data_IF_069295563481
#
_entry.id   IF_069295563481
#
_cell.length_a   1.000
_cell.length_b   1.000
_cell.length_c   1.000
_cell.angle_alpha   90.00
_cell.angle_beta   90.00
_cell.angle_gamma   90.00
#
_symmetry.space_group_name_H-M   'P 1'
#
loop_
_entity.id
_entity.type
_entity.pdbx_description
1 polymer ?
#
# COMPACT_ATOMS: atom_id res chain seq x y z
N UNK A 1 42.85 -28.80 53.78
CA UNK A 1 42.77 -27.83 52.73
C UNK A 1 42.78 -27.80 51.57
N UNK A 2 41.99 -27.45 51.02
CA UNK A 2 41.82 -27.59 49.85
C UNK A 2 40.25 -27.78 49.73
N UNK A 3 39.31 -26.50 49.41
CA UNK A 3 38.04 -26.08 48.85
C UNK A 3 37.80 -24.42 49.09
N UNK A 4 37.88 -23.90 47.76
CA UNK A 4 37.82 -22.09 48.26
C UNK A 4 38.66 -21.35 46.41
N UNK A 5 38.31 -22.05 45.64
CA UNK A 5 38.13 -21.44 43.92
C UNK A 5 37.11 -21.03 43.10
N UNK A 6 36.31 -21.96 43.35
CA UNK A 6 34.96 -21.85 42.12
C UNK A 6 34.49 -20.86 42.12
N UNK A 7 33.95 -20.17 43.15
CA UNK A 7 32.83 -18.63 43.09
C UNK A 7 33.39 -17.57 42.74
N UNK A 8 34.72 -17.49 42.49
CA UNK A 8 35.15 -16.05 41.64
C UNK A 8 35.54 -16.16 40.49
N UNK A 9 35.41 -17.70 39.50
CA UNK A 9 35.38 -17.57 38.34
C UNK A 9 33.99 -17.48 37.28
N UNK A 10 33.32 -18.22 38.21
CA UNK A 10 31.51 -18.25 37.69
C UNK A 10 30.93 -16.46 37.54
N UNK A 11 31.12 -15.65 38.97
CA UNK A 11 31.35 -14.57 38.94
C UNK A 11 31.76 -13.58 37.95
N UNK A 12 33.32 -13.41 37.52
CA UNK A 12 33.95 -13.42 36.50
C UNK A 12 33.31 -13.44 35.00
N UNK A 13 33.11 -15.02 34.97
CA UNK A 13 32.47 -14.80 33.61
C UNK A 13 31.15 -14.60 33.27
N UNK A 14 30.40 -14.04 34.40
CA UNK A 14 28.81 -13.44 33.95
C UNK A 14 28.92 -12.47 34.07
N UNK A 15 29.90 -11.65 34.71
CA UNK A 15 29.86 -9.96 34.28
C UNK A 15 30.24 -9.45 33.43
N UNK A 16 31.70 -10.27 32.71
CA UNK A 16 32.37 -10.11 31.59
C UNK A 16 31.18 -10.96 30.48
N UNK A 17 29.93 -11.87 30.47
CA UNK A 17 29.44 -11.88 29.30
C UNK A 17 28.03 -11.00 29.43
N UNK A 18 28.32 -10.41 30.84
CA UNK A 18 26.48 -9.06 30.61
C UNK A 18 26.92 -8.43 30.19
N UNK A 19 28.42 -7.63 30.29
CA UNK A 19 29.55 -6.37 29.63
C UNK A 19 29.29 -6.54 28.13
N UNK A 20 29.71 -8.12 27.09
CA UNK A 20 29.92 -8.37 26.08
C UNK A 20 28.65 -8.08 25.41
N UNK A 21 27.48 -8.57 26.17
CA UNK A 21 25.65 -8.50 25.67
C UNK A 21 25.65 -7.20 25.10
N UNK A 22 25.76 -6.17 26.40
CA UNK A 22 25.70 -5.05 26.48
C UNK A 22 25.97 -3.94 25.22
N UNK A 23 27.13 -4.32 25.41
CA UNK A 23 28.14 -3.34 23.82
C UNK A 23 27.84 -4.42 22.36
N UNK A 24 27.35 -5.09 21.88
CA UNK A 24 26.79 -6.00 21.58
C UNK A 24 25.37 -5.11 21.20
N UNK A 25 24.51 -5.00 22.52
CA UNK A 25 23.29 -4.53 22.00
C UNK A 25 23.54 -2.79 21.37
N UNK A 26 24.26 -2.22 22.11
CA UNK A 26 24.73 -0.92 21.83
C UNK A 26 25.29 -0.44 20.48
N UNK A 27 26.55 -1.99 19.85
CA UNK A 27 26.41 -1.44 18.73
C UNK A 27 25.63 -1.70 17.81
N UNK A 28 24.71 -2.80 17.97
CA UNK A 28 22.91 -2.52 16.97
C UNK A 28 22.57 -1.79 16.96
N UNK A 29 22.16 -0.85 18.05
CA UNK A 29 21.77 0.97 17.74
C UNK A 29 22.74 1.63 16.74
N UNK A 30 23.70 1.19 17.04
CA UNK A 30 24.36 2.18 16.45
C UNK A 30 24.55 1.81 14.83
N UNK A 31 24.84 0.71 14.50
CA UNK A 31 24.82 0.21 13.04
C UNK A 31 23.72 0.52 12.41
N UNK A 32 22.60 -0.16 13.10
CA UNK A 32 21.37 0.40 12.61
C UNK A 32 21.02 2.23 12.22
N UNK A 33 21.83 3.19 13.04
CA UNK A 33 21.69 4.56 13.21
C UNK A 33 22.30 4.94 11.36
N UNK A 34 23.50 4.55 11.42
CA UNK A 34 24.42 4.28 10.54
C UNK A 34 24.04 3.84 9.31
N UNK A 35 22.66 2.99 9.22
CA UNK A 35 22.68 2.43 8.10
C UNK A 35 23.75 1.09 7.43
N UNK A 36 24.54 0.66 8.10
CA UNK A 36 24.99 -0.88 8.19
C UNK A 36 24.75 -1.57 6.85
N UNK A 37 25.51 -2.38 6.09
CA UNK A 37 25.28 -3.47 5.47
C UNK A 37 25.02 -4.60 6.01
N UNK A 38 24.37 -5.30 5.70
CA UNK A 38 23.65 -6.91 6.63
C UNK A 38 24.63 -7.78 6.92
N UNK A 39 26.04 -7.90 5.91
CA UNK A 39 27.10 -8.69 6.00
C UNK A 39 28.36 -8.13 6.09
N UNK A 40 28.15 -6.63 6.75
CA UNK A 40 28.89 -6.32 8.24
C UNK A 40 28.70 -6.72 9.35
N UNK A 41 27.38 -6.08 9.34
CA UNK A 41 27.08 -6.95 11.17
C UNK A 41 27.17 -8.29 11.15
N UNK A 42 26.72 -9.08 10.20
CA UNK A 42 27.00 -10.63 10.27
C UNK A 42 28.35 -10.80 10.91
N UNK A 43 29.15 -10.39 9.90
CA UNK A 43 31.36 -10.15 10.06
C UNK A 43 30.87 -9.78 11.40
N UNK A 44 30.57 -8.70 12.04
CA UNK A 44 31.28 -8.16 13.29
C UNK A 44 30.09 -9.12 14.68
N UNK A 45 29.08 -9.72 14.34
CA UNK A 45 28.74 -10.45 15.14
C UNK A 45 29.12 -12.13 15.03
N UNK A 46 29.42 -12.36 14.21
CA UNK A 46 30.53 -13.52 13.42
C UNK A 46 29.31 -14.86 13.40
N UNK A 47 28.24 -14.42 12.67
CA UNK A 47 27.58 -14.91 11.93
C UNK A 47 27.86 -15.08 10.12
N UNK A 48 28.72 -14.44 9.83
CA UNK A 48 29.16 -15.05 8.59
C UNK A 48 29.34 -16.75 8.47
N UNK A 49 28.78 -17.53 7.24
CA UNK A 49 29.16 -18.79 6.69
C UNK A 49 27.98 -19.42 7.34
N UNK A 50 26.87 -18.85 8.26
CA UNK A 50 25.64 -19.52 9.42
C UNK A 50 24.49 -19.41 8.44
N UNK A 51 23.89 -20.71 7.91
CA UNK A 51 22.38 -20.40 7.42
C UNK A 51 21.52 -21.17 8.05
N UNK A 52 20.03 -20.96 8.45
CA UNK A 52 19.34 -22.28 8.85
C UNK A 52 18.75 -21.80 10.18
N UNK A 53 19.09 -22.86 10.76
CA UNK A 53 18.92 -23.29 12.59
C UNK A 53 20.40 -23.01 12.77
N UNK A 54 21.68 -23.07 12.53
CA UNK A 54 22.58 -22.88 12.71
C UNK A 54 22.86 -21.08 12.89
N UNK A 55 22.44 -20.33 12.33
CA UNK A 55 22.06 -18.88 12.40
C UNK A 55 21.23 -18.40 13.46
N UNK A 56 19.90 -19.06 13.23
CA UNK A 56 18.90 -18.52 14.15
C UNK A 56 19.09 -18.79 15.95
N UNK A 57 20.00 -20.25 16.07
CA UNK A 57 20.26 -20.63 17.17
C UNK A 57 21.45 -20.35 17.94
N UNK A 58 22.15 -19.39 17.26
CA UNK A 58 23.49 -18.56 17.54
C UNK A 58 23.52 -17.85 18.64
N UNK A 59 23.80 -17.80 19.35
CA UNK A 59 23.38 -16.59 20.93
C UNK A 59 23.64 -15.07 20.26
N UNK A 60 24.50 -15.07 19.74
CA UNK A 60 24.63 -13.34 18.99
C UNK A 60 23.40 -12.92 17.71
N UNK A 61 22.91 -13.77 17.48
CA UNK A 61 21.13 -13.91 16.38
C UNK A 61 20.58 -12.47 16.89
N UNK A 62 20.03 -12.73 17.74
CA UNK A 62 19.21 -11.85 18.37
C UNK A 62 19.86 -10.28 18.79
N UNK A 63 21.14 -10.02 18.55
CA UNK A 63 21.76 -8.74 18.42
C UNK A 63 21.16 -8.35 16.81
N UNK A 64 21.48 -9.95 15.86
CA UNK A 64 21.14 -9.10 14.59
C UNK A 64 19.64 -9.31 14.22
N UNK A 65 18.61 -9.35 14.93
CA UNK A 65 17.64 -9.55 14.76
C UNK A 65 17.44 -7.71 15.01
N UNK A 66 17.55 -7.71 16.05
CA UNK A 66 17.55 -6.32 16.68
C UNK A 66 18.28 -4.57 16.08
N UNK A 67 19.19 -5.16 15.41
CA UNK A 67 19.69 -4.20 14.39
C UNK A 67 19.14 -4.03 12.98
N UNK A 68 18.39 -5.58 12.31
CA UNK A 68 17.84 -5.41 11.44
C UNK A 68 16.32 -4.56 11.74
N UNK A 69 15.53 -4.50 12.50
CA UNK A 69 14.21 -4.10 12.90
C UNK A 69 14.61 -2.42 13.41
N UNK A 70 15.72 -2.43 14.01
CA UNK A 70 16.17 -0.73 14.49
C UNK A 70 16.64 -0.35 12.81
N UNK A 71 17.56 -0.95 11.91
CA UNK A 71 17.15 -0.09 10.80
C UNK A 71 16.36 0.32 9.53
N UNK A 72 14.85 -1.09 10.05
CA UNK A 72 14.16 -0.62 8.97
C UNK A 72 13.52 0.43 10.05
N UNK A 73 13.34 0.36 11.33
CA UNK A 73 12.34 1.70 11.72
C UNK A 73 13.17 3.13 11.82
N UNK A 74 14.64 2.77 11.54
CA UNK A 74 15.55 4.35 11.37
C UNK A 74 15.62 4.77 9.65
N UNK A 75 15.17 3.58 8.75
CA UNK A 75 14.75 4.27 7.14
C UNK A 75 13.60 4.87 7.26
N UNK A 76 12.50 4.09 8.05
CA UNK A 76 11.15 4.93 8.13
C UNK A 76 11.47 6.46 8.65
N UNK A 77 12.04 6.24 9.81
CA UNK A 77 11.70 7.44 10.53
C UNK A 77 12.19 8.69 9.50
N UNK A 78 13.79 8.14 8.81
CA UNK A 78 14.29 8.93 8.02
C UNK A 78 13.35 9.84 6.85
N UNK A 79 12.77 9.37 6.30
CA UNK A 79 11.88 8.81 5.18
C UNK A 79 10.70 9.81 5.38
N UNK A 80 10.34 9.97 6.67
CA UNK A 80 8.98 10.69 7.47
C UNK A 80 9.32 11.67 7.61
N UNK A 81 10.77 12.37 8.36
CA UNK A 81 11.60 13.70 8.51
C UNK A 81 11.98 14.24 7.03
N UNK A 82 11.61 13.67 6.04
CA UNK A 82 12.11 14.63 4.95
C UNK A 82 11.13 14.35 3.79
N UNK A 83 9.50 14.45 4.73
CA UNK A 83 8.52 14.32 3.82
C UNK A 83 8.59 14.10 2.47
N UNK A 84 9.46 12.87 1.91
CA UNK A 84 9.82 12.56 0.44
C UNK A 84 8.29 11.91 0.02
N UNK A 85 7.69 12.02 -1.43
CA UNK A 85 6.96 11.65 -1.94
C UNK A 85 6.72 9.99 -1.39
N UNK A 86 5.53 9.45 -1.71
CA UNK A 86 5.63 7.74 -2.18
C UNK A 86 6.35 6.99 -2.94
N UNK A 87 6.61 7.66 -4.13
CA UNK A 87 7.26 7.79 -5.10
C UNK A 87 8.70 7.72 -5.12
N UNK A 88 9.30 8.96 -4.22
CA UNK A 88 10.97 8.97 -4.31
C UNK A 88 11.12 7.81 -3.40
N UNK A 89 10.44 7.38 -2.64
CA UNK A 89 10.42 6.41 -1.60
C UNK A 89 10.71 4.90 -2.45
N UNK A 90 10.03 4.49 -2.99
CA UNK A 90 9.54 3.56 -4.26
C UNK A 90 10.93 3.76 -4.97
N UNK A 91 10.90 4.40 -5.64
CA UNK A 91 12.41 4.80 -6.21
C UNK A 91 13.74 4.38 -5.23
N UNK A 92 13.90 4.89 -3.92
CA UNK A 92 14.84 4.89 -3.41
C UNK A 92 15.44 3.32 -2.84
N UNK A 93 14.09 2.73 -2.74
CA UNK A 93 14.01 0.92 -2.57
C UNK A 93 14.38 0.49 -3.87
N UNK A 94 14.61 0.47 -4.58
CA UNK A 94 15.19 0.19 -5.89
C UNK A 94 13.95 -0.45 -6.98
N UNK A 95 12.35 -0.31 -6.59
CA UNK A 95 11.24 -0.42 -7.25
C UNK A 95 11.92 0.28 -8.79
N UNK A 96 12.04 1.35 -8.55
CA UNK A 96 12.31 2.20 -10.43
C UNK A 96 12.27 1.24 -11.31
N UNK A 97 13.17 0.22 -11.35
CA UNK A 97 13.45 -0.83 -12.70
C UNK A 97 11.73 -1.49 -12.83
N UNK A 98 11.22 -1.68 -11.47
CA UNK A 98 9.93 -2.86 -12.01
C UNK A 98 8.79 -2.33 -13.05
N UNK A 99 9.15 -3.63 -14.50
CA UNK A 99 8.47 -2.93 -15.39
C UNK A 99 7.53 -4.20 -15.66
N UNK A 100 7.91 -5.05 -15.06
CA UNK A 100 6.16 -6.69 -15.02
C UNK A 100 5.89 -6.67 -14.18
N UNK A 101 4.55 -7.27 -14.60
CA UNK A 101 3.28 -7.53 -12.99
C UNK A 101 4.84 -8.84 -12.33
N UNK A 102 5.33 -9.52 -12.56
CA UNK A 102 6.30 -10.76 -12.55
C UNK A 102 6.97 -10.08 -11.44
N UNK A 103 8.15 -9.10 -11.56
CA UNK A 103 9.00 -8.58 -11.17
C UNK A 103 8.06 -7.61 -9.67
N UNK A 104 6.62 -7.33 -9.97
CA UNK A 104 6.16 -7.11 -8.80
C UNK A 104 5.70 -8.04 -8.06
N UNK A 105 5.33 -8.82 -8.32
CA UNK A 105 4.27 -9.65 -7.23
C UNK A 105 5.54 -10.50 -6.62
N UNK A 106 7.15 -10.76 -7.02
CA UNK A 106 8.35 -11.25 -6.67
C UNK A 106 8.99 -10.03 -6.02
N UNK A 107 8.72 -9.05 -5.94
CA UNK A 107 9.10 -7.88 -4.98
C UNK A 107 8.40 -8.04 -3.74
N UNK A 108 6.60 -8.26 -3.47
CA UNK A 108 6.10 -8.18 -2.93
C UNK A 108 6.40 -9.09 -0.96
N UNK A 109 7.12 -9.72 -1.39
CA UNK A 109 7.60 -10.89 -0.24
C UNK A 109 8.71 -10.45 0.57
N UNK A 110 9.65 -9.24 -0.40
CA UNK A 110 10.38 -8.66 -0.05
C UNK A 110 10.73 -7.25 1.20
N UNK A 111 11.46 -7.62 1.94
CA UNK A 111 11.53 -6.80 3.46
C UNK A 111 11.80 -5.18 2.40
N UNK A 112 12.02 -4.90 2.03
CA UNK A 112 11.93 -3.25 0.95
C UNK A 112 10.47 -3.21 0.63
N UNK A 113 9.77 -4.46 0.16
CA UNK A 113 8.09 -3.53 -0.20
C UNK A 113 7.68 -4.01 0.98
N UNK A 114 7.78 -4.75 1.72
CA UNK A 114 7.28 -4.22 3.52
C UNK A 114 7.54 -2.89 4.08
N UNK A 115 8.56 -2.43 3.75
CA UNK A 115 9.03 -1.34 4.09
C UNK A 115 8.40 -0.20 3.71
N UNK A 116 8.25 -0.30 2.06
CA UNK A 116 7.56 0.88 1.21
C UNK A 116 6.07 1.02 2.10
N UNK A 117 5.32 -0.25 2.19
CA UNK A 117 3.81 -0.61 2.51
C UNK A 117 3.76 0.11 3.80
N UNK A 118 4.57 0.10 4.58
CA UNK A 118 4.50 0.97 5.70
C UNK A 118 4.93 2.33 5.77
N UNK A 119 5.83 2.60 5.24
CA UNK A 119 5.54 4.16 5.00
C UNK A 119 4.50 4.89 3.66
N UNK A 120 4.04 3.99 2.80
CA UNK A 120 3.07 4.48 2.10
C UNK A 120 1.76 4.89 3.24
N UNK A 121 1.65 3.64 4.00
CA UNK A 121 0.44 3.80 5.39
C UNK A 121 0.41 4.78 6.23
N UNK A 122 1.85 5.36 6.97
CA UNK A 122 2.05 6.46 7.47
C UNK A 122 1.75 7.73 7.02
N UNK A 123 2.41 7.91 5.90
CA UNK A 123 2.07 8.80 4.18
C UNK A 123 0.44 9.37 4.74
N UNK A 124 -0.33 8.15 4.13
CA UNK A 124 -1.93 8.70 4.06
C UNK A 124 -2.44 8.91 5.59
N UNK A 125 -2.14 8.13 6.74
CA UNK A 125 -2.59 8.04 7.81
C UNK A 125 -2.11 9.45 8.12
N UNK A 126 -1.09 10.30 8.02
CA UNK A 126 -0.48 11.50 7.70
C UNK A 126 -1.35 12.71 7.39
N UNK A 127 -1.85 12.57 6.07
CA UNK A 127 -2.61 13.42 4.67
C UNK A 127 -4.15 12.92 5.53
N UNK A 128 -4.80 12.11 5.91
CA UNK A 128 -5.39 12.02 6.51
C UNK A 128 -6.25 13.08 7.88
N UNK A 129 -4.89 13.03 8.74
CA UNK A 129 -4.59 14.08 10.33
C UNK A 129 -4.77 15.55 9.34
N UNK A 130 -4.05 15.64 8.67
CA UNK A 130 -3.45 16.92 8.12
C UNK A 130 -4.77 17.32 7.35
N UNK A 131 -5.10 16.73 6.44
CA UNK A 131 -6.95 17.29 5.97
C UNK A 131 -7.89 17.34 7.03
N UNK A 132 -7.94 16.37 7.74
CA UNK A 132 -9.01 16.41 9.13
C UNK A 132 -8.32 18.11 10.05
N UNK A 133 -7.61 18.07 11.04
CA UNK A 133 -6.85 18.75 11.56
C UNK A 133 -6.21 20.59 11.22
N UNK A 134 -5.80 19.76 9.84
CA UNK A 134 -5.16 21.57 9.57
C UNK A 134 -5.71 22.23 8.23
N UNK A 135 -6.83 21.40 7.65
CA UNK A 135 -7.65 21.54 6.60
C UNK A 135 -6.73 21.50 5.22
N UNK A 136 -6.01 20.90 5.14
CA UNK A 136 -4.17 20.54 4.09
C UNK A 136 -5.51 19.67 3.04
N UNK A 137 -4.97 20.22 1.82
CA UNK A 137 -5.52 19.00 0.75
C UNK A 137 -3.94 17.94 1.13
N UNK A 138 -5.17 16.92 0.75
CA UNK A 138 -4.38 15.50 0.16
C UNK A 138 -3.14 15.47 -0.94
N UNK A 139 -2.38 15.28 -0.42
CA UNK A 139 -1.78 14.75 -1.92
C UNK A 139 -2.05 13.72 -3.24
N UNK A 140 -2.21 13.98 -4.28
CA UNK A 140 -2.75 13.50 -5.65
C UNK A 140 -1.72 12.73 -5.94
N UNK A 141 -1.85 11.24 -5.94
CA UNK A 141 -1.35 10.67 -7.01
C UNK A 141 -1.06 11.05 -8.41
N UNK A 142 -0.01 11.81 -8.99
CA UNK A 142 0.17 12.08 -10.31
C UNK A 142 0.01 10.92 -11.13
N UNK A 143 0.55 12.15 -12.39
CA UNK A 143 0.48 11.13 -13.61
C UNK A 143 1.68 10.52 -13.86
N UNK A 144 3.10 10.82 -12.97
CA UNK A 144 3.99 10.83 -13.04
C UNK A 144 4.58 9.09 -11.85
N UNK A 145 3.71 9.18 -11.12
CA UNK A 145 3.49 7.83 -10.23
C UNK A 145 3.46 6.33 -11.32
N UNK A 146 4.78 5.77 -11.31
CA UNK A 146 4.65 4.94 -12.20
C UNK A 146 3.33 3.54 -11.73
N UNK A 147 3.42 2.53 -13.02
CA UNK A 147 1.88 2.18 -12.75
C UNK A 147 2.13 1.16 -12.12
N UNK A 148 3.31 0.81 -11.65
CA UNK A 148 3.68 -0.71 -10.22
C UNK A 148 3.91 -0.06 -9.25
N UNK A 149 3.84 1.51 -8.87
CA UNK A 149 3.62 2.10 -7.99
C UNK A 149 2.57 2.25 -7.33
N UNK A 150 1.60 2.48 -8.31
CA UNK A 150 -0.06 2.57 -8.33
C UNK A 150 -0.54 1.19 -8.04
N UNK A 151 -0.20 0.32 -8.12
CA UNK A 151 -0.99 -1.05 -7.79
C UNK A 151 -0.32 -1.32 -6.37
N UNK A 152 1.10 -1.39 -5.95
CA UNK A 152 1.25 -0.81 -4.77
C UNK A 152 0.43 -0.39 -3.47
N UNK A 153 0.55 0.69 -4.23
CA UNK A 153 -0.41 1.85 -3.65
C UNK A 153 -2.14 1.03 -2.93
N UNK A 154 -2.42 0.98 -4.37
CA UNK A 154 -3.48 0.04 -4.33
C UNK A 154 -4.01 -1.43 -2.75
N UNK A 155 -2.60 -2.07 -2.91
CA UNK A 155 -2.24 -2.98 -1.90
C UNK A 155 -2.14 -2.39 -0.72
N UNK A 156 -1.82 -1.18 -0.56
CA UNK A 156 -1.63 -0.09 1.04
C UNK A 156 -2.97 -0.68 1.66
N UNK A 157 -3.30 0.45 0.28
CA UNK A 157 -5.18 0.72 0.72
C UNK A 157 -5.87 -0.11 0.96
N UNK A 158 -6.07 -1.26 0.37
CA UNK A 158 -6.65 -2.70 1.00
C UNK A 158 -6.09 -3.15 1.91
N UNK A 159 -5.15 -3.71 2.45
CA UNK A 159 -4.28 -4.36 3.47
C UNK A 159 -4.22 -3.41 4.95
N UNK A 160 -4.69 -1.93 4.57
CA UNK A 160 -4.80 -1.33 5.93
C UNK A 160 -5.92 -0.91 5.81
N UNK A 161 -7.22 -1.10 5.33
CA UNK A 161 -8.94 -0.95 5.48
C UNK A 161 -9.20 0.61 4.97
N UNK A 162 -8.22 1.29 3.74
CA UNK A 162 -8.73 2.25 3.88
C UNK A 162 -10.26 3.20 3.00
N UNK A 163 -10.69 3.59 3.25
CA UNK A 163 -12.16 4.13 2.63
C UNK A 163 -12.00 4.48 1.17
N UNK A 164 -13.16 4.48 0.72
CA UNK A 164 -13.23 4.77 -0.72
C UNK A 164 -13.12 5.93 -0.95
N UNK A 165 -13.66 6.92 -0.12
CA UNK A 165 -13.96 8.59 0.14
C UNK A 165 -12.43 9.09 -0.11
N UNK A 166 -11.04 8.32 0.63
CA UNK A 166 -10.12 8.79 0.66
C UNK A 166 -9.06 8.03 -0.43
N UNK A 167 -9.49 6.92 -0.57
CA UNK A 167 -8.80 6.98 -2.44
C UNK A 167 -9.17 7.98 -3.50
N UNK A 168 -10.25 8.33 -3.44
CA UNK A 168 -11.11 9.08 -4.45
C UNK A 168 -10.46 10.40 -4.09
N UNK A 169 -10.02 10.71 -3.17
CA UNK A 169 -9.32 12.25 -2.82
C UNK A 169 -8.25 12.09 -3.25
N UNK A 170 -6.97 10.60 -2.62
CA UNK A 170 -5.97 10.74 -3.18
C UNK A 170 -5.77 10.75 -4.68
N UNK A 171 -6.58 10.23 -5.86
CA UNK A 171 -6.88 10.19 -6.91
C UNK A 171 -7.55 11.34 -7.44
N UNK A 172 -7.40 12.54 -6.89
CA UNK A 172 -7.96 13.81 -7.13
C UNK A 172 -9.18 13.54 -7.18
N UNK A 173 -10.39 13.33 -7.23
CA UNK A 173 -11.50 12.96 -7.88
C UNK A 173 -12.36 14.65 -7.30
N UNK A 174 -11.61 14.89 -5.88
CA UNK A 174 -11.90 16.10 -5.68
C UNK A 174 -11.91 17.41 -6.40
N UNK A 175 -10.54 17.40 -7.11
CA UNK A 175 -9.80 17.97 -7.80
C UNK A 175 -10.17 18.40 -9.71
N UNK A 176 -10.38 17.39 -9.67
CA UNK A 176 -9.88 16.70 -11.32
C UNK A 176 -11.44 16.67 -12.36
N UNK A 177 -11.14 17.36 -13.09
CA UNK A 177 -12.69 17.06 -13.99
C UNK A 177 -12.23 15.74 -14.59
N UNK A 178 -13.92 14.84 -14.72
CA UNK A 178 -13.53 13.76 -15.74
C UNK A 178 -12.20 13.63 -16.77
N UNK A 179 -12.30 14.09 -17.70
CA UNK A 179 -10.96 14.21 -18.84
C UNK A 179 -9.46 13.91 -18.24
N UNK A 180 -9.79 15.17 -17.65
CA UNK A 180 -8.21 14.73 -16.52
C UNK A 180 -7.97 13.27 -15.63
N UNK A 181 -8.93 12.69 -15.22
CA UNK A 181 -8.81 11.91 -14.24
C UNK A 181 -9.09 10.36 -15.55
N UNK A 182 -9.68 10.25 -16.58
CA UNK A 182 -8.87 9.60 -17.35
C UNK A 182 -7.74 9.62 -17.90
N UNK A 183 -7.28 10.73 -18.44
CA UNK A 183 -5.95 11.16 -19.08
C UNK A 183 -4.95 10.40 -18.11
N UNK A 184 -4.79 10.86 -16.47
CA UNK A 184 -4.12 9.99 -15.81
C UNK A 184 -4.48 8.91 -15.29
N UNK A 185 -4.94 8.30 -16.15
CA UNK A 185 -5.90 6.84 -15.49
C UNK A 185 -6.00 6.57 -14.00
N UNK A 186 -6.36 8.35 -13.19
CA UNK A 186 -6.79 7.35 -11.47
C UNK A 186 -8.21 7.07 -11.83
N UNK A 187 -9.10 7.71 -12.77
CA UNK A 187 -10.51 6.53 -12.88
C UNK A 187 -10.52 5.17 -12.90
N UNK A 188 -9.74 4.62 -13.95
CA UNK A 188 -8.86 3.10 -13.63
C UNK A 188 -9.12 2.59 -12.43
N UNK A 189 -7.24 3.37 -11.63
CA UNK A 189 -7.17 3.13 -10.45
C UNK A 189 -8.45 3.21 -9.67
N UNK A 190 -9.23 3.59 -9.59
CA UNK A 190 -10.33 3.48 -8.59
C UNK A 190 -11.59 2.62 -8.56
N UNK A 191 -11.80 2.47 -9.87
CA UNK A 191 -12.20 1.00 -9.96
C UNK A 191 -11.78 -0.12 -9.85
N UNK A 192 -10.43 -0.07 -10.01
CA UNK A 192 -9.11 -1.29 -9.77
C UNK A 192 -9.46 -1.55 -8.27
N UNK A 193 -9.47 -0.41 -7.13
CA UNK A 193 -9.45 -0.36 -5.92
C UNK A 193 -10.91 -0.95 -5.55
N UNK A 194 -12.10 -0.66 -5.89
CA UNK A 194 -13.34 -0.86 -5.77
C UNK A 194 -13.65 -2.16 -5.64
N UNK A 195 -13.15 -2.52 -7.22
CA UNK A 195 -13.47 -4.38 -7.28
C UNK A 195 -12.53 -4.69 -6.64
N UNK A 196 -11.39 -4.71 -5.80
CA UNK A 196 -10.92 -5.11 -4.72
C UNK A 196 -11.32 -5.10 -3.81
N UNK A 197 -11.97 -4.21 -3.06
CA UNK A 197 -12.97 -3.86 -1.91
C UNK A 197 -13.85 -4.77 -2.02
N UNK A 198 -14.86 -4.89 -3.51
CA UNK A 198 -16.04 -5.65 -3.11
C UNK A 198 -16.23 -7.60 -3.73
N UNK A 199 -14.85 -7.71 -4.04
CA UNK A 199 -14.73 -8.75 -3.87
C UNK A 199 -15.15 -10.09 -2.79
N UNK A 200 -15.72 -10.70 -2.38
CA UNK A 200 -15.72 -11.59 -1.94
C UNK A 200 -15.06 -13.04 -2.01
N UNK A 201 -14.19 -12.72 -2.78
CA UNK A 201 -13.12 -14.25 -2.97
C UNK A 201 -12.08 -14.45 -2.10
N UNK A 202 -11.50 -13.30 -1.89
CA UNK A 202 -10.53 -13.04 -0.91
C UNK A 202 -11.09 -12.78 0.14
N UNK A 203 -10.91 -14.36 1.17
CA UNK A 203 -10.90 -14.98 1.62
C UNK A 203 -9.88 -13.90 3.26
N UNK A 204 -10.27 -14.53 4.44
CA UNK A 204 -9.54 -13.47 5.74
C UNK A 204 -8.03 -14.11 5.81
N UNK A 205 -8.10 -14.66 5.29
CA UNK A 205 -6.63 -15.85 5.20
C UNK A 205 -5.80 -15.66 3.53
N UNK A 206 -6.22 -14.78 2.59
CA UNK A 206 -5.93 -14.27 1.14
C UNK A 206 -5.09 -12.95 1.79
N UNK A 207 -4.71 -12.29 2.63
CA UNK A 207 -4.43 -11.28 1.91
C UNK A 207 -2.80 -10.38 1.92
N UNK A 208 -2.02 -11.43 1.75
CA UNK A 208 -1.10 -11.17 1.34
C UNK A 208 -0.80 -10.36 0.34
N UNK A 209 0.39 -9.44 0.42
CA UNK A 209 0.40 -8.14 -0.77
C UNK A 209 0.24 -8.94 -1.85
N UNK A 210 1.43 -10.35 -2.02
CA UNK A 210 1.30 -10.90 -3.38
C UNK A 210 -0.08 -11.12 -3.86
N UNK A 211 -1.55 -11.77 -3.24
CA UNK A 211 -2.51 -12.61 -3.49
C UNK A 211 -3.18 -11.01 -3.66
N UNK A 212 -2.75 -9.73 -3.60
CA UNK A 212 -3.88 -8.62 -4.03
C UNK A 212 -2.89 -8.73 -5.26
N UNK A 213 -1.87 -8.38 -5.48
CA UNK A 213 -1.42 -8.39 -6.60
C UNK A 213 -1.63 -8.79 -8.06
N UNK A 214 -1.83 -10.42 -7.41
CA UNK A 214 -2.48 -11.55 -8.42
C UNK A 214 -3.52 -11.20 -8.88
N UNK A 215 -4.45 -11.18 -7.64
CA UNK A 215 -5.41 -10.43 -8.33
C UNK A 215 -6.12 -9.38 -8.96
N UNK A 216 -5.50 -8.33 -8.82
CA UNK A 216 -4.85 -7.11 -9.72
C UNK A 216 -4.70 -6.99 -11.36
N UNK A 217 -3.51 -8.05 -11.10
CA UNK A 217 -3.10 -8.37 -12.37
C UNK A 217 -3.88 -9.05 -13.14
N UNK A 218 -5.14 -9.93 -12.86
CA UNK A 218 -6.06 -10.67 -13.30
C UNK A 218 -7.65 -9.50 -13.40
N UNK A 219 -7.29 -8.51 -12.81
CA UNK A 219 -8.57 -7.73 -13.41
C UNK A 219 -7.72 -6.49 -13.89
N UNK A 220 -6.59 -6.32 -14.17
CA UNK A 220 -6.22 -5.54 -15.55
C UNK A 220 -5.91 -6.22 -16.79
N UNK A 221 -6.06 -7.55 -16.80
CA UNK A 221 -6.18 -8.21 -18.10
C UNK A 221 -7.44 -8.47 -18.22
N UNK A 222 -8.57 -7.78 -17.55
CA UNK A 222 -9.57 -8.48 -17.87
C UNK A 222 -10.40 -7.49 -19.60
N UNK A 223 -11.20 -7.81 -19.98
CA UNK A 223 -11.78 -7.48 -20.99
C UNK A 223 -12.69 -6.64 -20.82
N UNK A 224 -13.21 -6.04 -21.64
CA UNK A 224 -14.38 -4.93 -21.25
C UNK A 224 -15.99 -5.31 -20.68
N UNK A 225 -16.11 -6.72 -21.29
CA UNK A 225 -16.62 -7.67 -21.41
C UNK A 225 -16.99 -7.99 -20.16
N UNK A 226 -15.63 -8.58 -19.39
CA UNK A 226 -15.53 -8.98 -18.21
C UNK A 226 -15.47 -8.75 -16.81
N UNK A 227 -14.75 -7.35 -17.32
CA UNK A 227 -15.29 -6.19 -16.10
C UNK A 227 -16.43 -5.87 -15.89
N UNK A 228 -17.54 -5.43 -16.85
CA UNK A 228 -18.55 -5.69 -16.21
C UNK A 228 -19.28 -6.80 -15.74
N UNK A 229 -18.85 -7.96 -15.78
CA UNK A 229 -19.53 -9.03 -15.30
C UNK A 229 -19.68 -8.63 -13.85
N UNK A 230 -18.15 -8.75 -13.57
CA UNK A 230 -17.29 -8.13 -12.06
C UNK A 230 -18.48 -7.10 -11.36
N UNK A 231 -19.14 -6.65 -12.20
CA UNK A 231 -20.38 -5.38 -11.43
C UNK A 231 -21.14 -5.87 -11.41
N UNK A 232 -21.62 -7.25 -11.72
CA UNK A 232 -22.74 -7.24 -11.94
C UNK A 232 -23.68 -8.26 -10.02
N UNK A 233 -22.88 -8.60 -9.73
CA UNK A 233 -23.17 -9.92 -9.04
C UNK A 233 -24.01 -9.49 -7.66
N UNK A 234 -24.31 -8.71 -7.01
CA UNK A 234 -25.16 -7.89 -6.14
C UNK A 234 -24.76 -6.22 -5.64
N UNK A 235 -24.02 -5.47 -6.60
CA UNK A 235 -23.51 -4.66 -5.80
C UNK A 235 -24.65 -3.04 -6.27
N UNK A 236 -25.05 -3.43 -7.24
CA UNK A 236 -25.72 -1.98 -8.07
C UNK A 236 -26.36 -1.48 -7.16
N UNK A 237 -27.65 -1.63 -6.54
CA UNK A 237 -28.60 -1.39 -5.58
C UNK A 237 -27.80 -0.25 -4.25
N UNK A 238 -26.77 -1.26 -3.81
CA UNK A 238 -26.25 -0.79 -2.80
C UNK A 238 -24.58 0.37 -3.36
N UNK A 239 -24.40 0.27 -4.28
CA UNK A 239 -23.42 0.57 -5.09
C UNK A 239 -23.94 2.10 -5.46
N UNK A 240 -25.32 2.11 -5.94
CA UNK A 240 -25.83 3.77 -6.19
C UNK A 240 -26.06 4.66 -5.28
N UNK A 241 -26.54 4.22 -3.75
CA UNK A 241 -26.33 4.63 -2.56
C UNK A 241 -25.47 5.00 -2.16
N UNK A 242 -24.18 4.13 -2.34
CA UNK A 242 -23.40 4.26 -1.55
C UNK A 242 -22.32 5.37 -2.51
N UNK A 243 -22.32 5.38 -4.07
CA UNK A 243 -21.75 6.68 -4.79
C UNK A 243 -22.53 8.02 -4.32
N UNK A 244 -23.31 7.65 -4.13
CA UNK A 244 -24.28 9.09 -3.50
C UNK A 244 -23.39 9.82 -2.21
N UNK A 245 -23.44 8.55 -1.19
CA UNK A 245 -22.74 9.15 -0.29
C UNK A 245 -21.77 9.73 -0.46
N UNK A 246 -20.87 8.72 -0.92
CA UNK A 246 -19.89 8.82 -1.50
C UNK A 246 -19.12 10.62 -1.96
N UNK A 247 -20.09 11.05 -3.23
CA UNK A 247 -19.96 12.27 -3.87
C UNK A 247 -20.50 13.12 -2.98
N UNK A 248 -21.59 13.18 -2.03
CA UNK A 248 -21.92 14.20 -1.48
C UNK A 248 -20.65 14.42 -0.25
N UNK A 249 -19.85 13.72 0.08
CA UNK A 249 -19.19 14.26 0.96
C UNK A 249 -17.82 14.33 0.54
N UNK A 250 -17.26 13.97 -0.46
CA UNK A 250 -16.52 14.80 -1.34
C UNK A 250 -16.63 15.90 -1.85
N UNK A 251 -18.17 16.57 -1.65
CA UNK A 251 -18.32 17.47 -2.42
C UNK A 251 -18.15 18.33 -1.21
N UNK A 252 -18.18 18.25 0.14
CA UNK A 252 -18.55 18.88 1.37
C UNK A 252 -19.49 19.63 1.35
N UNK A 253 -20.65 19.18 0.51
CA UNK A 253 -22.12 19.72 0.59
C UNK A 253 -23.51 18.67 0.67
N UNK A 254 -23.41 17.75 1.98
CA UNK A 254 -24.70 17.35 2.61
C UNK A 254 -25.93 17.07 1.73
N UNK A 255 -26.02 18.55 1.46
CA UNK A 255 -27.36 18.94 0.75
C UNK A 255 -28.10 19.30 -0.51
N UNK A 256 -26.84 18.87 -1.47
CA UNK A 256 -27.20 18.47 -2.80
C UNK A 256 -28.02 18.23 -3.06
N UNK A 257 -29.37 18.62 -3.83
CA UNK A 257 -30.58 18.18 -4.35
C UNK A 257 -30.30 16.61 -5.62
N UNK A 258 -31.18 15.51 -5.09
CA UNK A 258 -31.01 14.85 -6.15
C UNK A 258 -30.83 14.80 -7.58
N UNK A 259 -31.36 16.27 -8.00
CA UNK A 259 -31.14 16.44 -9.60
C UNK A 259 -30.05 16.98 -10.06
N UNK A 260 -29.36 17.82 -9.11
CA UNK A 260 -27.97 18.66 -8.88
C UNK A 260 -26.95 17.57 -9.33
N UNK A 261 -27.32 16.51 -8.13
CA UNK A 261 -25.79 15.23 -8.36
C UNK A 261 -26.00 14.94 -9.20
N UNK A 262 -27.74 14.41 -10.25
CA UNK A 262 -27.58 13.39 -11.27
C UNK A 262 -26.83 14.22 -12.64
N UNK A 263 -27.31 15.78 -12.44
CA UNK A 263 -26.46 16.55 -13.61
C UNK A 263 -24.81 16.77 -13.43
N UNK A 264 -24.32 16.49 -12.04
CA UNK A 264 -23.28 16.35 -12.19
C UNK A 264 -22.43 15.15 -13.37
N UNK A 265 -21.48 16.28 -14.03
CA UNK A 265 -20.37 15.73 -14.87
C UNK A 265 -19.95 14.94 -14.09
N UNK A 266 -19.05 14.69 -13.23
CA UNK A 266 -18.10 14.10 -12.78
C UNK A 266 -18.97 13.22 -11.25
N UNK A 267 -20.00 13.48 -11.49
CA UNK A 267 -20.95 11.80 -10.79
C UNK A 267 -21.54 10.99 -11.43
N UNK A 268 -21.48 11.60 -12.94
CA UNK A 268 -21.73 10.60 -14.09
C UNK A 268 -20.88 9.65 -14.57
N UNK A 269 -20.13 10.37 -14.41
CA UNK A 269 -18.19 10.02 -14.48
C UNK A 269 -18.18 8.38 -13.97
N UNK A 270 -18.02 9.16 -12.52
CA UNK A 270 -18.06 8.13 -11.21
C UNK A 270 -18.63 7.20 -11.20
N UNK A 271 -19.98 7.47 -11.61
CA UNK A 271 -21.12 6.46 -11.64
C UNK A 271 -20.96 5.45 -12.79
N UNK A 272 -20.19 5.86 -14.07
CA UNK A 272 -19.94 5.11 -15.13
C UNK A 272 -19.03 4.09 -14.96
N UNK A 273 -17.79 4.39 -14.00
CA UNK A 273 -17.20 3.53 -13.70
C UNK A 273 -17.31 2.41 -12.75
N UNK A 274 -18.63 2.49 -11.87
CA UNK A 274 -19.09 1.32 -10.80
C UNK A 274 -19.89 0.83 -11.72
N UNK A 275 -20.83 1.61 -12.40
CA UNK A 275 -22.36 0.93 -13.09
C UNK A 275 -21.92 0.12 -14.10
N UNK A 276 -22.93 -0.89 -14.19
CA UNK A 276 -22.98 -1.62 -15.31
C UNK A 276 -23.99 -0.98 -16.19
N UNK A 277 -23.33 -0.27 -17.68
CA UNK A 277 -24.41 -0.21 -18.88
C UNK A 277 -25.05 -1.80 -18.62
N UNK A 278 -26.54 -1.45 -18.49
CA UNK A 278 -27.02 -2.55 -19.18
C UNK A 278 -27.12 -2.85 -20.29
N UNK A 279 -27.01 -4.14 -21.29
CA UNK A 279 -27.42 -4.72 -22.41
C UNK A 279 -28.04 -3.66 -23.20
N UNK A 280 -29.64 -3.57 -22.79
CA UNK A 280 -30.55 -2.69 -23.14
C UNK A 280 -30.06 -0.85 -23.22
N UNK A 281 -29.41 -0.89 -22.61
CA UNK A 281 -28.43 0.78 -22.41
C UNK A 281 -27.71 1.12 -24.20
N UNK A 282 -27.02 -0.06 -24.39
CA UNK A 282 -26.07 -0.54 -25.81
C UNK A 282 -26.89 -0.53 -26.83
N UNK A 283 -28.48 -1.55 -26.76
CA UNK A 283 -29.22 -1.90 -27.71
C UNK A 283 -30.05 -1.04 -27.99
N UNK A 284 -30.48 0.07 -26.97
CA UNK A 284 -31.34 1.02 -27.14
C UNK A 284 -30.19 2.23 -28.15
N UNK A 285 -28.90 2.44 -28.05
CA UNK A 285 -28.14 3.50 -28.55
C UNK A 285 -28.01 2.74 -29.66
N UNK A 286 -27.51 1.90 -30.11
CA UNK A 286 -27.66 1.31 -31.42
C UNK A 286 -28.72 1.53 -32.12
N UNK A 287 -30.06 0.40 -31.79
CA UNK A 287 -31.31 0.99 -32.40
C UNK A 287 -31.89 2.37 -32.74
N UNK A 288 -31.11 3.47 -31.78
CA UNK A 288 -31.60 4.99 -32.11
C UNK A 288 -30.75 5.67 -32.83
N UNK A 289 -29.68 4.60 -32.87
CA UNK A 289 -29.01 5.32 -34.29
C UNK A 289 -28.40 4.12 -35.63
N UNK A 290 -29.94 3.40 -35.86
CA UNK A 290 -30.18 2.60 -36.59
C UNK A 290 -31.41 2.84 -37.45
N UNK A 291 -32.37 3.77 -36.80
CA UNK A 291 -33.51 4.10 -36.81
C UNK A 291 -33.60 5.36 -37.75
N UNK A 292 -33.63 5.90 -38.59
CA UNK A 292 -34.17 6.94 -39.83
C UNK A 292 -35.02 7.71 -38.91
N UNK A 293 -34.53 8.96 -38.37
CA UNK A 293 -35.25 9.82 -37.66
C UNK A 293 -36.47 10.72 -39.15
N UNK A 294 -37.35 10.04 -39.12
CA UNK A 294 -38.39 10.66 -39.89
C UNK A 294 -39.00 11.57 -39.21
#
# INVERSE_FOLDING_TARGET
MGEGAGNNEDRAGNLVSTASNFIKERNAVRWADKLKSDEFVKGELKLNGLSGYALTEHTNYKFFEKFVELKKLNRLKACEKTEASTFAVWRELGFGNINTWDDLINAADTDAFKLYQRYADASDSRAIRNMVMDNKPVPVLSSDTSWTERFARLVSWKVNGRAEEYAMISLGFDRFPPATLEANNNGRTFLLFWLLKNENSLGASEQSAKDILKKLMEFDRLSPTDMNILKNEDSLREAHHRTKILFKSLLKHPNLSQADIENSEKYRYLYSLIKTRSSDEYMSTLVNRLTPRF
#
